data_IF_602461436361
#
_entry.id   IF_602461436361
#
_cell.length_a   1.000
_cell.length_b   1.000
_cell.length_c   1.000
_cell.angle_alpha   90.00
_cell.angle_beta   90.00
_cell.angle_gamma   90.00
#
_symmetry.space_group_name_H-M   'P 1'
#
loop_
_entity.id
_entity.type
_entity.pdbx_description
1 polymer ?
#
# COMPACT_ATOMS: atom_id res chain seq x y z
N UNK A 1 4.07 8.58 13.87
CA UNK A 1 4.09 8.09 12.46
C UNK A 1 3.16 7.04 12.70
N UNK A 2 2.17 7.43 12.17
CA UNK A 2 0.68 6.71 11.60
C UNK A 2 1.36 5.69 10.32
N UNK A 3 1.66 4.48 10.09
CA UNK A 3 2.00 3.49 9.21
C UNK A 3 0.59 3.34 8.81
N UNK A 4 0.66 3.88 7.63
CA UNK A 4 -0.70 3.00 7.01
C UNK A 4 -0.20 1.90 6.24
N UNK A 5 -1.26 0.52 6.36
CA UNK A 5 -0.86 -0.33 5.84
C UNK A 5 -1.83 -0.86 4.58
N UNK A 6 -1.42 -0.84 3.41
CA UNK A 6 -1.76 -1.00 2.41
C UNK A 6 -1.76 -2.44 1.83
N UNK A 7 -2.61 -3.73 1.86
CA UNK A 7 -2.66 -5.01 1.16
C UNK A 7 -3.06 -5.19 -0.22
N UNK A 8 -2.49 -4.75 -1.67
CA UNK A 8 -2.13 -5.09 -2.55
C UNK A 8 -2.23 -6.67 -3.09
N UNK A 9 -3.30 -7.06 -3.08
CA UNK A 9 -3.52 -8.23 -4.15
C UNK A 9 -4.02 -8.11 -5.61
N UNK A 10 -3.11 -7.36 -5.68
CA UNK A 10 -2.86 -7.27 -7.27
C UNK A 10 -2.49 -8.29 -8.50
N UNK A 11 -3.26 -8.65 -9.45
CA UNK A 11 -2.95 -9.22 -10.71
C UNK A 11 -2.76 -8.19 -11.56
N UNK A 12 -1.30 -7.90 -11.75
CA UNK A 12 -1.47 -6.70 -12.76
C UNK A 12 -1.29 -7.62 -14.25
N UNK A 13 -2.44 -7.17 -14.74
CA UNK A 13 -2.01 -7.22 -16.12
C UNK A 13 -0.71 -5.94 -16.48
N UNK A 14 0.32 -6.47 -17.53
CA UNK A 14 1.33 -5.43 -17.80
C UNK A 14 0.57 -4.67 -18.96
N UNK A 15 0.70 -3.35 -18.28
CA UNK A 15 1.49 -2.64 -19.02
C UNK A 15 1.53 -0.73 -18.68
N UNK A 16 2.04 -0.58 -17.86
CA UNK A 16 2.23 0.92 -17.60
C UNK A 16 3.22 1.57 -18.34
N UNK A 17 2.82 2.24 -19.57
CA UNK A 17 3.41 2.74 -20.15
C UNK A 17 3.41 4.45 -19.90
N UNK A 18 4.94 4.45 -19.23
CA UNK A 18 5.46 5.81 -19.30
C UNK A 18 5.70 7.06 -20.40
N UNK A 19 4.31 7.58 -20.61
CA UNK A 19 4.65 8.62 -21.92
C UNK A 19 5.09 9.39 -21.49
N UNK A 20 6.90 9.66 -21.79
CA UNK A 20 7.33 11.06 -21.37
C UNK A 20 7.37 12.05 -22.64
N UNK A 21 6.36 12.77 -22.12
CA UNK A 21 5.79 14.16 -23.29
C UNK A 21 6.89 14.88 -23.04
N UNK A 22 7.56 15.48 -24.12
CA UNK A 22 8.73 17.02 -24.28
C UNK A 22 7.78 18.02 -23.47
N UNK A 23 8.04 18.46 -22.30
CA UNK A 23 6.86 19.58 -21.34
C UNK A 23 7.47 20.66 -21.45
N UNK A 24 7.05 21.30 -21.80
CA UNK A 24 7.29 23.04 -21.65
C UNK A 24 6.89 23.00 -19.94
N UNK A 25 8.09 23.55 -19.39
CA UNK A 25 8.21 23.78 -17.99
C UNK A 25 6.84 24.65 -17.40
N UNK A 26 5.90 23.73 -16.76
CA UNK A 26 4.97 24.14 -16.26
C UNK A 26 5.53 23.23 -14.92
N UNK A 27 5.09 24.46 -13.98
CA UNK A 27 5.96 24.16 -12.29
C UNK A 27 4.53 22.77 -12.09
N UNK A 28 5.05 21.38 -11.79
CA UNK A 28 3.83 20.76 -11.31
C UNK A 28 3.93 20.87 -9.93
N UNK A 29 2.19 20.77 -9.57
CA UNK A 29 2.04 21.17 -8.03
C UNK A 29 1.35 19.91 -7.57
N UNK A 30 1.63 19.72 -6.56
CA UNK A 30 0.00 18.56 -5.89
C UNK A 30 -0.98 19.58 -5.66
N UNK A 31 -1.74 19.33 -6.48
CA UNK A 31 -3.24 20.45 -6.31
C UNK A 31 -3.84 20.47 -7.60
N UNK A 32 -4.80 19.83 -7.20
CA UNK A 32 -6.32 19.20 -8.55
C UNK A 32 -6.60 20.72 -9.02
N UNK A 33 -7.54 20.42 -9.93
CA UNK A 33 -7.93 21.72 -10.94
C UNK A 33 -8.91 22.43 -9.74
N UNK A 34 -9.42 22.03 -8.47
CA UNK A 34 -10.40 22.50 -7.32
C UNK A 34 -9.29 23.53 -6.36
N UNK A 35 -8.18 22.83 -6.40
CA UNK A 35 -7.51 23.57 -5.19
C UNK A 35 -7.34 22.51 -4.12
N UNK A 36 -7.53 21.61 -4.63
CA UNK A 36 -7.16 20.03 -3.49
C UNK A 36 -6.16 20.09 -3.28
N UNK A 37 -5.72 18.96 -2.05
CA UNK A 37 -4.19 18.78 -1.98
C UNK A 37 -4.26 17.02 -2.68
N UNK A 38 -3.75 16.72 -3.78
CA UNK A 38 -3.33 15.52 -4.36
C UNK A 38 -2.68 14.55 -3.51
N UNK A 39 -2.83 13.64 -3.03
CA UNK A 39 -2.22 12.85 -2.33
C UNK A 39 -2.35 11.21 -2.54
N UNK A 40 -1.58 10.39 -2.78
CA UNK A 40 -1.99 9.13 -3.37
C UNK A 40 -3.17 8.34 -2.60
N UNK A 41 -3.75 8.71 -1.53
CA UNK A 41 -4.68 7.85 -1.02
C UNK A 41 -5.91 8.60 -2.31
N UNK A 42 -6.36 10.14 -1.70
CA UNK A 42 -7.52 10.58 -3.01
C UNK A 42 -6.87 10.40 -4.54
N UNK A 43 -5.95 9.99 -4.99
CA UNK A 43 -5.48 9.37 -6.04
C UNK A 43 -6.20 8.08 -6.99
N UNK A 44 -5.49 7.14 -6.12
CA UNK A 44 -5.22 5.94 -6.08
C UNK A 44 -6.07 4.89 -5.26
N UNK A 45 -6.80 5.66 -4.20
CA UNK A 45 -7.87 4.82 -3.56
C UNK A 45 -9.29 5.66 -3.38
N UNK A 46 -9.74 6.01 -4.99
CA UNK A 46 -11.01 6.48 -4.91
C UNK A 46 -12.03 4.96 -4.64
N UNK A 47 -13.29 5.63 -4.13
CA UNK A 47 -14.63 4.34 -3.88
C UNK A 47 -14.55 3.45 -4.32
N UNK A 48 -14.52 3.49 -5.86
CA UNK A 48 -14.88 2.45 -6.33
C UNK A 48 -13.71 1.28 -6.29
N UNK A 49 -12.33 1.72 -5.88
CA UNK A 49 -11.52 1.17 -5.69
C UNK A 49 -11.63 0.30 -4.28
N UNK A 50 -11.83 1.28 -3.41
CA UNK A 50 -11.86 0.51 -1.85
C UNK A 50 -12.93 -0.62 -2.09
N UNK A 51 -14.12 -0.58 -2.46
CA UNK A 51 -15.13 -1.45 -2.77
C UNK A 51 -15.17 -2.89 -3.16
N UNK A 52 -13.31 -3.27 -3.98
CA UNK A 52 -12.69 -3.99 -4.71
C UNK A 52 -12.77 -5.10 -3.48
N UNK A 53 -13.40 -6.42 -3.76
CA UNK A 53 -13.22 -7.54 -2.44
C UNK A 53 -11.87 -8.20 -2.65
N UNK A 54 -10.83 -7.69 -3.37
CA UNK A 54 -9.42 -7.91 -3.25
C UNK A 54 -8.33 -6.94 -2.75
N UNK A 55 -9.45 -5.89 -2.34
CA UNK A 55 -7.90 -4.57 -2.01
C UNK A 55 -8.57 -4.53 0.08
N UNK A 56 -7.86 -4.70 0.76
CA UNK A 56 -8.26 -4.60 2.25
C UNK A 56 -7.36 -3.52 2.92
N UNK A 57 -8.14 -1.90 3.06
CA UNK A 57 -7.39 -1.17 3.62
C UNK A 57 -7.22 -0.73 5.22
N UNK A 58 -6.27 -1.44 5.70
CA UNK A 58 -6.20 -0.92 7.35
C UNK A 58 -6.16 0.71 7.85
N UNK A 59 -6.35 1.26 8.58
CA UNK A 59 -5.78 2.49 9.04
C UNK A 59 -5.69 2.56 10.69
N UNK A 60 -4.62 3.49 11.01
CA UNK A 60 -4.26 3.95 12.36
C UNK A 60 -4.30 2.09 12.76
N UNK A 61 -2.93 1.69 12.04
CA UNK A 61 -2.39 -0.15 12.44
C UNK A 61 -1.32 0.42 12.39
N UNK A 62 -0.34 -0.03 13.24
CA UNK A 62 0.98 -0.01 13.02
C UNK A 62 2.03 -1.41 12.90
N UNK A 63 2.38 -1.45 11.44
CA UNK A 63 2.84 -2.86 11.90
C UNK A 63 4.24 -3.16 13.19
N UNK A 64 4.18 -4.33 14.03
CA UNK A 64 5.15 -4.65 15.11
C UNK A 64 6.25 -5.41 14.24
N UNK A 65 6.11 -6.47 13.30
CA UNK A 65 6.53 -7.32 12.98
C UNK A 65 6.66 -7.95 11.81
N UNK A 66 7.63 -7.99 10.93
CA UNK A 66 7.44 -9.44 9.83
C UNK A 66 7.29 -10.44 10.20
N UNK A 67 6.60 -11.41 9.87
CA UNK A 67 6.53 -12.74 9.73
C UNK A 67 7.58 -13.67 8.73
N UNK A 68 8.42 -14.06 9.28
CA UNK A 68 9.48 -15.07 8.14
C UNK A 68 9.33 -16.53 8.55
N UNK A 69 9.15 -16.98 7.35
CA UNK A 69 9.08 -18.66 7.11
C UNK A 69 11.03 -18.99 6.88
N UNK A 70 11.51 -20.09 7.55
CA UNK A 70 12.82 -20.44 8.08
C UNK A 70 12.94 -21.79 7.78
N UNK A 71 12.20 -22.17 6.93
CA UNK A 71 12.37 -23.73 6.86
C UNK A 71 13.23 -23.51 5.27
N UNK A 72 13.32 -22.92 4.44
CA UNK A 72 14.14 -22.90 3.51
C UNK A 72 15.37 -22.44 3.76
N UNK A 73 16.14 -22.51 2.54
CA UNK A 73 17.64 -21.81 2.59
C UNK A 73 18.02 -20.14 2.82
N UNK A 74 17.00 -19.85 2.51
CA UNK A 74 16.88 -18.38 2.64
C UNK A 74 15.39 -17.93 3.37
N UNK A 75 15.43 -16.88 4.48
CA UNK A 75 14.15 -16.49 4.74
C UNK A 75 13.18 -15.97 4.15
N UNK A 76 12.02 -16.28 4.16
CA UNK A 76 10.97 -15.46 3.09
C UNK A 76 9.96 -15.21 4.40
N UNK A 77 9.73 -13.45 3.79
CA UNK A 77 8.85 -12.84 4.37
C UNK A 77 7.32 -13.56 4.08
N UNK A 78 6.83 -14.19 4.93
CA UNK A 78 5.10 -14.42 4.64
C UNK A 78 4.34 -14.33 5.00
N UNK A 79 4.39 -12.76 5.85
CA UNK A 79 3.27 -12.47 6.51
C UNK A 79 3.89 -11.24 7.43
N UNK A 80 2.85 -10.13 8.06
CA UNK A 80 2.92 -9.13 8.94
C UNK A 80 1.93 -9.64 9.96
N UNK A 81 2.41 -9.05 11.33
CA UNK A 81 1.83 -8.81 12.49
C UNK A 81 1.07 -7.17 12.56
N UNK A 82 0.25 -6.80 12.69
CA UNK A 82 0.10 -5.81 12.99
C UNK A 82 -0.87 -5.21 14.19
N UNK A 83 -1.26 -4.34 15.44
CA UNK A 83 -1.82 -3.69 16.01
C UNK A 83 -2.76 -2.01 15.27
N UNK A 84 -3.92 -2.07 16.45
CA UNK A 84 -4.83 -0.88 16.28
C UNK A 84 -4.09 0.13 17.37
N UNK A 85 -3.43 -0.32 18.53
CA UNK A 85 -3.18 -0.06 19.58
C UNK A 85 -1.92 -0.45 20.05
N UNK A 86 -1.13 0.64 21.30
CA UNK A 86 -0.27 0.11 21.69
C UNK A 86 -0.28 -1.07 22.66
N UNK A 87 -1.76 -1.48 23.36
CA UNK A 87 -2.17 -2.77 24.63
C UNK A 87 -3.17 -3.32 23.56
N UNK A 88 -3.36 -3.24 21.95
CA UNK A 88 -4.34 -3.92 21.83
C UNK A 88 -3.87 -5.56 21.52
N UNK A 89 -5.10 -5.72 20.84
CA UNK A 89 -4.88 -7.29 20.15
C UNK A 89 -3.97 -7.13 19.05
N UNK A 90 -3.32 -8.18 18.68
CA UNK A 90 -2.22 -8.70 17.32
C UNK A 90 -2.90 -9.10 16.12
N UNK A 91 -3.02 -8.47 15.58
CA UNK A 91 -3.68 -9.05 14.39
C UNK A 91 -2.84 -9.31 12.99
N UNK A 92 -2.96 -10.55 12.37
CA UNK A 92 -2.26 -10.89 11.48
C UNK A 92 -2.33 -11.39 9.91
N UNK A 93 -1.74 -10.73 8.95
CA UNK A 93 -1.78 -10.62 7.67
C UNK A 93 -0.87 -11.70 6.59
N UNK A 94 -1.41 -12.38 6.18
CA UNK A 94 -0.33 -13.70 5.66
C UNK A 94 -0.40 -13.01 3.91
N UNK A 95 1.04 -12.76 3.08
CA UNK A 95 1.52 -12.46 1.74
C UNK A 95 1.14 -13.84 1.13
N UNK A 96 0.82 -13.81 0.13
CA UNK A 96 0.62 -14.85 -0.81
C UNK A 96 1.78 -14.72 -1.85
N UNK A 97 2.34 -13.48 -2.14
CA UNK A 97 3.32 -13.54 -2.87
C UNK A 97 4.56 -12.80 -2.07
N UNK A 98 4.18 -11.54 -1.98
CA UNK A 98 5.53 -10.50 -1.00
C UNK A 98 5.16 -9.75 0.11
N UNK A 99 5.77 -8.93 0.75
CA UNK A 99 5.80 -7.92 2.17
C UNK A 99 6.88 -6.92 1.41
N UNK A 100 6.25 -5.80 1.04
CA UNK A 100 6.87 -4.69 0.65
C UNK A 100 6.68 -3.75 1.87
N UNK A 101 7.85 -3.16 1.97
CA UNK A 101 7.81 -2.28 2.80
C UNK A 101 8.24 -0.59 2.75
N UNK A 102 8.04 0.92 2.89
CA UNK A 102 8.57 1.93 2.06
C UNK A 102 8.71 2.85 3.42
#
# INVERSE_FOLDING_TARGET
>A
MKTQLAFYRQVLSSDLYLVVGTLTPTTATFMDPNGRRVTAENSYLTPEVLKRPNLKVVTSATVTKVIFDKTGDRPRAVGVEFATSRDGPRFKAEAGKEVILW
#
